data_IF_662756724296
#
_entry.id   IF_662756724296
#
_cell.length_a   1.000
_cell.length_b   1.000
_cell.length_c   1.000
_cell.angle_alpha   90.00
_cell.angle_beta   90.00
_cell.angle_gamma   90.00
#
_symmetry.space_group_name_H-M   'P 1'
#
loop_
_entity.id
_entity.type
_entity.pdbx_description
1 polymer ?
#
# COMPACT_ATOMS: atom_id res chain seq x y z
N UNK A 1 -5.29 -11.40 5.07
CA UNK A 1 -4.65 -10.46 3.61
C UNK A 1 -4.85 -11.47 2.12
N UNK A 2 -4.09 -12.06 1.75
CA UNK A 2 -3.98 -12.76 0.35
C UNK A 2 -5.65 -13.42 0.19
N UNK A 3 -6.18 -13.86 1.26
CA UNK A 3 -7.29 -14.61 0.90
C UNK A 3 -8.69 -13.15 1.16
N UNK A 4 -8.49 -12.40 1.58
CA UNK A 4 -9.64 -11.55 1.52
C UNK A 4 -9.66 -10.71 0.00
N UNK A 5 -8.13 -10.43 -0.55
CA UNK A 5 -7.61 -9.98 -1.56
C UNK A 5 -8.47 -10.87 -3.03
N UNK A 6 -8.75 -12.22 -2.91
CA UNK A 6 -8.76 -12.81 -3.82
C UNK A 6 -10.45 -13.34 -4.13
N UNK A 7 -10.73 -13.29 -2.70
CA UNK A 7 -12.67 -13.31 -2.69
C UNK A 7 -13.51 -12.33 -2.43
N UNK A 8 -12.73 -11.20 -2.37
CA UNK A 8 -13.65 -9.86 -2.21
C UNK A 8 -13.42 -9.10 -3.29
N UNK A 9 -11.92 -8.77 -4.07
CA UNK A 9 -12.00 -7.98 -4.81
C UNK A 9 -12.46 -8.22 -6.43
N UNK A 10 -13.03 -7.39 -6.83
CA UNK A 10 -14.22 -7.09 -7.99
C UNK A 10 -13.11 -7.03 -9.46
N UNK A 11 -12.12 -6.61 -9.15
CA UNK A 11 -11.39 -6.50 -10.17
C UNK A 11 -10.37 -7.40 -10.52
N UNK A 12 -9.88 -8.22 -11.68
CA UNK A 12 -9.58 -9.23 -11.99
C UNK A 12 -7.86 -9.48 -12.64
N UNK A 13 -7.46 -8.12 -13.12
CA UNK A 13 -6.13 -8.20 -13.78
C UNK A 13 -5.72 -7.62 -13.03
N UNK A 14 -4.69 -8.68 -12.14
CA UNK A 14 -3.84 -7.82 -11.12
C UNK A 14 -2.78 -9.30 -11.04
N UNK A 15 -1.57 -9.04 -10.78
CA UNK A 15 -0.62 -10.03 -10.23
C UNK A 15 -0.15 -9.69 -8.35
N UNK A 16 0.37 -10.80 -7.83
CA UNK A 16 0.18 -10.38 -6.46
C UNK A 16 1.91 -11.20 -6.22
N UNK A 17 2.85 -10.13 -6.00
CA UNK A 17 4.47 -10.44 -5.82
C UNK A 17 4.82 -10.40 -4.37
N UNK A 18 4.76 -11.18 -3.51
CA UNK A 18 5.16 -11.79 -2.14
C UNK A 18 6.58 -11.53 -2.02
N UNK A 19 7.24 -10.75 -1.36
CA UNK A 19 8.72 -10.73 -0.97
C UNK A 19 8.76 -11.50 0.09
N UNK A 20 9.47 -12.61 0.19
CA UNK A 20 9.96 -13.97 1.40
C UNK A 20 11.26 -12.97 2.38
N UNK A 21 11.17 -12.94 3.13
CA UNK A 21 12.53 -12.62 4.22
C UNK A 21 12.99 -12.88 4.93
N UNK A 22 13.78 -13.79 4.98
CA UNK A 22 14.14 -14.83 5.88
C UNK A 22 13.40 -15.54 7.09
N UNK A 23 12.23 -15.85 6.64
CA UNK A 23 11.32 -16.82 7.53
C UNK A 23 11.72 -18.06 7.74
N UNK A 24 11.54 -18.22 8.92
CA UNK A 24 12.22 -20.03 9.39
C UNK A 24 11.25 -20.63 9.61
N UNK A 25 10.21 -20.46 9.87
CA UNK A 25 8.46 -21.29 9.97
C UNK A 25 8.13 -22.11 8.98
N UNK A 26 8.58 -23.50 8.87
CA UNK A 26 7.84 -24.16 7.44
C UNK A 26 6.35 -24.32 7.47
N UNK A 27 5.81 -23.57 8.21
CA UNK A 27 4.18 -23.53 8.23
C UNK A 27 4.45 -22.34 7.14
N UNK A 28 5.29 -21.35 7.00
CA UNK A 28 5.65 -20.31 6.04
C UNK A 28 5.29 -20.83 4.49
N UNK A 29 6.52 -21.63 4.83
CA UNK A 29 6.51 -22.37 3.58
C UNK A 29 5.44 -23.33 2.89
N UNK A 30 5.33 -24.30 3.66
CA UNK A 30 3.78 -24.91 2.63
C UNK A 30 2.73 -24.14 2.70
N UNK A 31 2.36 -22.84 2.97
CA UNK A 31 1.24 -22.00 2.89
C UNK A 31 2.23 -21.03 1.67
N UNK A 32 3.29 -20.73 1.60
CA UNK A 32 3.56 -19.89 0.25
C UNK A 32 3.25 -21.35 -1.17
N UNK A 33 3.79 -22.76 -0.88
CA UNK A 33 3.17 -23.15 -2.04
C UNK A 33 1.53 -23.77 -1.96
N UNK A 34 1.23 -23.79 -0.99
CA UNK A 34 -0.41 -23.61 -1.09
C UNK A 34 -0.81 -22.35 -2.06
N UNK A 35 -0.42 -21.24 -1.57
CA UNK A 35 -0.74 -20.34 -2.69
C UNK A 35 -0.33 -20.21 -4.01
N UNK A 36 1.12 -20.44 -4.28
CA UNK A 36 1.31 -20.62 -5.44
C UNK A 36 0.02 -21.80 -6.58
N UNK A 37 -0.13 -22.77 -6.04
CA UNK A 37 -1.19 -23.88 -6.84
C UNK A 37 -2.57 -23.41 -6.31
N UNK A 38 -3.08 -22.17 -5.80
CA UNK A 38 -4.46 -22.34 -5.46
C UNK A 38 -4.67 -20.70 -6.35
N UNK A 39 -3.45 -19.60 -6.54
CA UNK A 39 -3.82 -18.54 -7.24
C UNK A 39 -2.66 -18.34 -8.62
N UNK A 40 -2.93 -18.86 -9.39
CA UNK A 40 -1.72 -18.83 -10.94
C UNK A 40 -1.41 -17.26 -10.68
N UNK A 41 -2.00 -16.05 -10.48
CA UNK A 41 -1.54 -14.16 -10.48
C UNK A 41 -0.80 -14.31 -8.74
N UNK A 42 -0.22 -15.32 -8.30
CA UNK A 42 0.79 -15.10 -7.02
C UNK A 42 2.11 -15.75 -7.46
N UNK A 43 3.30 -14.62 -7.00
CA UNK A 43 3.87 -14.90 -7.06
C UNK A 43 4.80 -14.78 -5.87
N UNK A 44 6.17 -15.29 -5.77
CA UNK A 44 6.91 -15.74 -4.34
C UNK A 44 7.97 -15.02 -4.60
N UNK A 45 8.77 -14.16 -4.29
CA UNK A 45 10.26 -13.56 -4.45
C UNK A 45 10.70 -14.02 -3.09
N UNK A 46 12.21 -14.12 -3.53
CA UNK A 46 13.02 -14.18 -2.01
C UNK A 46 13.96 -13.32 -2.09
N UNK A 47 13.83 -12.53 -0.62
CA UNK A 47 15.00 -10.97 -0.13
C UNK A 47 15.52 -12.12 1.05
N UNK A 48 17.19 -12.03 0.50
CA UNK A 48 18.09 -12.99 1.48
C UNK A 48 18.87 -12.01 2.32
N UNK A 49 18.80 -10.46 2.23
CA UNK A 49 19.50 -9.47 3.17
C UNK A 49 18.79 -9.18 4.21
N UNK A 50 19.47 -8.07 4.90
CA UNK A 50 18.60 -7.95 6.00
C UNK A 50 17.01 -7.37 5.93
N UNK A 51 16.66 -6.95 6.68
CA UNK A 51 15.30 -5.92 6.23
C UNK A 51 15.52 -4.95 6.37
N UNK A 52 14.86 -4.45 5.33
CA UNK A 52 14.73 -3.02 4.55
C UNK A 52 13.73 -2.96 3.92
N UNK A 53 12.15 -2.26 4.04
CA UNK A 53 11.29 -2.32 3.36
C UNK A 53 11.35 -1.37 2.31
N UNK A 54 11.76 -0.21 1.99
CA UNK A 54 12.45 0.20 1.14
C UNK A 54 12.97 -0.65 0.10
N UNK A 55 13.80 -1.22 0.20
CA UNK A 55 14.61 -1.78 -0.64
C UNK A 55 14.08 -3.53 -1.29
N UNK A 56 13.39 -4.21 -0.20
CA UNK A 56 12.52 -5.27 -0.39
C UNK A 56 11.56 -4.52 -1.50
N UNK A 57 10.80 -3.39 -1.42
CA UNK A 57 9.43 -2.95 -2.36
C UNK A 57 10.33 -2.79 -3.40
N UNK A 58 11.58 -2.15 -3.82
CA UNK A 58 12.30 -1.96 -4.39
C UNK A 58 12.33 -2.64 -5.49
N UNK A 59 13.22 -3.72 -4.92
CA UNK A 59 13.16 -5.39 -5.31
C UNK A 59 12.00 -5.91 -6.33
N UNK A 60 10.61 -5.89 -5.23
CA UNK A 60 9.78 -6.37 -5.87
C UNK A 60 9.20 -5.65 -7.44
N UNK A 61 9.24 -4.36 -7.33
CA UNK A 61 9.07 -3.27 -8.62
C UNK A 61 9.89 -3.81 -9.85
N UNK A 62 11.28 -4.60 -9.49
CA UNK A 62 12.18 -4.46 -11.02
C UNK A 62 10.90 -6.20 -11.58
N UNK A 63 10.81 -6.63 -10.90
CA UNK A 63 10.21 -8.22 -11.21
C UNK A 63 8.34 -7.71 -11.62
N UNK A 64 7.78 -6.62 -11.01
CA UNK A 64 6.50 -6.32 -11.40
C UNK A 64 5.85 -5.74 -12.97
N UNK A 65 4.96 -6.29 -13.57
CA UNK A 65 4.82 -6.18 -14.80
C UNK A 65 3.57 -5.59 -15.27
N UNK A 66 3.02 -5.19 -13.90
CA UNK A 66 1.33 -3.96 -13.65
C UNK A 66 2.20 -2.47 -14.21
N UNK A 67 1.10 -2.26 -14.80
CA UNK A 67 1.38 -0.74 -15.43
C UNK A 67 1.07 0.43 -13.79
N UNK A 68 0.35 -0.45 -12.94
CA UNK A 68 0.08 0.38 -12.07
C UNK A 68 0.61 -0.68 -10.77
N UNK A 69 1.17 0.24 -9.39
CA UNK A 69 2.00 -0.27 -8.49
C UNK A 69 1.09 -0.19 -7.55
N UNK A 70 0.66 -1.41 -6.83
CA UNK A 70 -0.52 -1.05 -5.38
C UNK A 70 0.98 -1.41 -4.11
N UNK A 71 1.37 -1.15 -3.04
CA UNK A 71 1.96 -1.34 -2.01
C UNK A 71 1.25 -2.11 -0.65
N UNK A 72 0.84 -2.87 -0.37
CA UNK A 72 -0.15 -3.84 0.53
C UNK A 72 0.48 -4.16 1.79
N UNK A 73 0.30 -3.80 2.74
CA UNK A 73 1.03 -4.41 4.16
C UNK A 73 0.10 -6.10 3.92
N UNK A 74 1.32 -6.99 4.49
CA UNK A 74 0.45 -7.94 4.85
C UNK A 74 -0.58 -8.64 5.74
N UNK A 75 -0.74 -7.83 6.22
CA UNK A 75 -1.45 -7.43 7.66
C UNK A 75 -3.15 -6.89 7.63
N UNK A 76 -3.65 -6.52 6.34
CA UNK A 76 -5.04 -6.00 5.88
C UNK A 76 -5.80 -7.20 5.33
N UNK A 77 -6.94 -6.59 5.57
CA UNK A 77 -8.03 -7.63 5.42
C UNK A 77 -9.00 -6.37 4.53
N UNK A 78 -9.41 -6.64 3.24
CA UNK A 78 -10.20 -6.08 2.18
C UNK A 78 -11.47 -5.90 2.96
N UNK A 79 -12.05 -5.15 3.12
CA UNK A 79 -13.46 -4.01 3.30
C UNK A 79 -14.73 -4.17 2.22
N UNK A 80 -14.48 -3.25 1.43
CA UNK A 80 -15.10 -2.51 0.14
C UNK A 80 -14.45 -3.69 -1.75
N UNK A 81 -15.34 -4.10 -1.44
CA UNK A 81 -15.29 -5.21 -3.52
C UNK A 81 -14.29 -4.58 -4.56
N UNK A 82 -14.96 -3.28 -4.62
CA UNK A 82 -14.49 -2.24 -5.58
C UNK A 82 -13.21 -1.50 -5.34
N UNK A 83 -12.65 -1.78 -3.93
CA UNK A 83 -11.54 -0.63 -3.33
C UNK A 83 -10.33 -0.81 -4.54
N UNK A 84 -10.13 -1.69 -5.45
CA UNK A 84 -8.84 -1.47 -6.48
C UNK A 84 -9.14 -0.50 -7.97
N UNK A 85 -10.08 -1.07 -8.05
CA UNK A 85 -10.82 0.19 -9.28
C UNK A 85 -10.96 1.85 -8.83
N UNK A 86 -11.26 1.91 -7.33
CA UNK A 86 -11.51 2.81 -7.11
C UNK A 86 -10.43 3.75 -7.09
N UNK A 87 -8.98 3.06 -6.33
CA UNK A 87 -8.27 3.81 -6.38
C UNK A 87 -6.93 3.76 -7.71
N UNK A 88 -7.49 2.70 -8.58
CA UNK A 88 -7.36 2.57 -9.76
C UNK A 88 -7.30 3.94 -10.93
N UNK A 89 -9.13 4.37 -10.86
CA UNK A 89 -9.40 5.14 -11.31
C UNK A 89 -8.90 7.06 -10.66
N UNK A 90 -8.69 7.33 -9.92
CA UNK A 90 -8.25 8.08 -9.17
C UNK A 90 -6.67 7.98 -9.82
N UNK A 91 -5.69 7.15 -9.69
CA UNK A 91 -4.62 7.39 -10.06
C UNK A 91 -4.66 7.07 -11.78
N UNK A 92 -5.60 7.25 -12.78
CA UNK A 92 -5.49 7.57 -14.00
C UNK A 92 -5.80 8.38 -14.25
N UNK A 93 -6.48 9.44 -13.02
CA UNK A 93 -5.67 11.14 -13.60
C UNK A 93 -4.83 11.44 -13.77
N UNK A 94 -4.95 12.77 -14.43
CA UNK A 94 -3.58 13.19 -14.96
C UNK A 94 -3.37 13.94 -14.05
N UNK A 95 -2.80 14.70 -12.86
CA UNK A 95 -3.21 15.63 -11.77
C UNK A 95 -1.97 14.59 -10.74
N UNK A 96 -3.15 12.90 -10.80
CA UNK A 96 -2.70 12.27 -9.51
C UNK A 96 -1.37 11.37 -9.78
N UNK A 97 -0.61 11.64 -8.82
CA UNK A 97 0.36 10.71 -8.61
C UNK A 97 0.32 9.40 -8.37
N UNK A 98 -0.50 9.48 -7.31
CA UNK A 98 -0.55 7.89 -6.22
C UNK A 98 -1.92 8.33 -5.23
N UNK A 99 -2.36 7.42 -4.92
CA UNK A 99 -3.45 7.30 -4.37
C UNK A 99 -3.46 6.27 -2.90
N UNK A 100 -3.99 6.71 -1.52
CA UNK A 100 -3.99 5.79 -0.90
C UNK A 100 -5.34 5.77 -0.72
N UNK A 101 -5.54 4.27 0.23
CA UNK A 101 -6.84 4.26 1.20
C UNK A 101 -7.11 4.68 2.26
N UNK A 102 -8.36 4.35 2.73
CA UNK A 102 -8.42 4.98 4.28
C UNK A 102 -8.30 3.51 4.96
N UNK A 103 -7.73 3.43 5.67
CA UNK A 103 -7.48 2.36 6.97
C UNK A 103 -8.06 2.28 8.29
N UNK A 104 -8.66 1.27 8.44
CA UNK A 104 -9.08 1.46 9.73
C UNK A 104 -8.74 0.22 10.86
N UNK A 105 -8.66 0.29 12.14
CA UNK A 105 -8.20 -0.42 13.13
C UNK A 105 -8.99 -1.83 13.16
N UNK A 106 -8.80 -2.89 14.13
CA UNK A 106 -9.93 -3.52 13.89
C UNK A 106 -10.90 -3.78 15.01
N UNK A 107 -10.58 -2.51 15.65
CA UNK A 107 -11.49 -1.77 16.72
C UNK A 107 -12.66 -0.58 15.81
N UNK A 108 -12.72 -0.82 14.74
CA UNK A 108 -13.63 0.36 13.67
C UNK A 108 -13.48 1.56 14.12
N UNK A 109 -11.90 2.17 14.47
CA UNK A 109 -11.15 3.15 14.57
C UNK A 109 -10.67 3.55 13.50
N UNK A 110 -10.63 4.81 12.87
CA UNK A 110 -9.91 5.39 11.74
C UNK A 110 -8.49 5.07 11.83
N UNK A 111 -7.28 3.92 11.61
CA UNK A 111 -6.27 3.99 11.57
C UNK A 111 -5.34 5.43 10.11
N UNK A 112 -5.61 5.15 9.32
CA UNK A 112 -5.08 6.32 8.75
C UNK A 112 -6.43 6.99 7.34
N UNK A 113 -6.39 8.56 7.72
CA UNK A 113 -7.31 9.17 6.99
C UNK A 113 -6.25 9.87 5.60
N UNK A 114 -5.18 9.82 5.67
CA UNK A 114 -3.89 11.06 5.20
C UNK A 114 -2.98 11.10 6.19
N UNK A 115 -1.85 11.59 5.97
CA UNK A 115 -0.60 12.29 6.17
C UNK A 115 -0.49 14.07 6.15
N UNK A 116 -0.20 14.67 7.13
CA UNK A 116 0.39 16.08 6.80
C UNK A 116 1.61 16.27 7.50
N UNK A 117 2.25 16.58 6.80
CA UNK A 117 3.70 17.02 6.93
C UNK A 117 3.79 17.98 7.74
N UNK A 118 4.73 18.04 8.53
CA UNK A 118 5.33 18.91 9.45
C UNK A 118 4.25 19.15 10.70
N UNK A 119 3.04 18.71 10.60
CA UNK A 119 2.14 18.02 11.95
C UNK A 119 3.08 17.11 12.87
N UNK A 120 3.43 17.08 13.95
CA UNK A 120 3.88 16.86 15.08
C UNK A 120 5.34 16.73 14.89
N UNK A 121 5.87 17.63 14.23
CA UNK A 121 7.47 17.61 13.79
C UNK A 121 8.18 17.31 12.57
N UNK A 122 7.34 16.41 12.40
CA UNK A 122 7.72 16.02 10.72
C UNK A 122 6.66 15.29 10.12
N UNK A 123 5.81 14.21 10.24
CA UNK A 123 4.38 14.06 9.49
C UNK A 123 3.66 13.42 10.69
N UNK A 124 2.55 13.07 10.48
CA UNK A 124 1.47 12.60 11.30
C UNK A 124 0.10 12.49 10.53
N UNK A 125 -0.49 11.03 10.70
CA UNK A 125 -1.69 10.82 10.03
C UNK A 125 -2.95 11.33 11.12
N UNK A 126 -3.61 12.30 9.92
CA UNK A 126 -4.62 12.87 10.50
C UNK A 126 -5.83 11.90 10.99
N UNK A 127 -6.94 12.65 12.09
CA UNK A 127 -8.23 11.92 12.47
C UNK A 127 -7.92 11.02 12.62
N UNK A 128 -6.91 9.84 13.23
CA UNK A 128 -6.65 9.35 13.66
C UNK A 128 -7.06 8.74 15.16
N UNK A 129 -7.94 7.34 15.31
CA UNK A 129 -8.85 6.71 16.29
C UNK A 129 -10.25 7.73 16.46
N UNK A 130 -10.28 8.36 15.48
CA UNK A 130 -11.44 8.37 15.35
C UNK A 130 -12.60 7.69 14.97
N UNK A 131 -14.02 7.21 15.31
CA UNK A 131 -14.92 6.46 15.17
C UNK A 131 -14.98 5.72 13.76
N UNK A 132 -15.17 4.89 12.95
CA UNK A 132 -15.42 4.77 11.06
C UNK A 132 -16.09 5.52 10.78
N UNK A 133 -17.54 5.97 10.96
CA UNK A 133 -18.73 6.81 10.73
C UNK A 133 -18.32 8.20 11.20
N UNK A 134 -17.44 8.46 11.60
CA UNK A 134 -16.68 10.02 11.73
C UNK A 134 -16.80 10.50 10.37
N UNK A 135 -17.32 12.05 10.18
CA UNK A 135 -17.50 12.67 9.13
C UNK A 135 -15.71 13.62 9.08
N UNK A 136 -15.43 13.91 9.84
CA UNK A 136 -14.52 14.87 9.90
C UNK A 136 -15.19 16.61 9.66
N UNK A 137 -14.00 17.40 9.73
CA UNK A 137 -14.74 18.73 9.58
C UNK A 137 -15.49 19.10 8.30
N UNK A 138 -16.45 19.58 7.98
CA UNK A 138 -16.89 19.49 6.67
C UNK A 138 -17.21 18.12 6.25
N UNK A 139 -17.29 16.82 6.54
CA UNK A 139 -17.70 15.84 5.65
C UNK A 139 -16.41 15.73 5.02
N UNK A 140 -15.28 16.24 5.31
CA UNK A 140 -13.77 15.53 4.66
C UNK A 140 -13.18 14.07 5.08
N UNK A 141 -14.09 13.31 5.75
CA UNK A 141 -13.41 11.96 6.09
C UNK A 141 -14.56 11.20 5.48
N UNK A 142 -15.58 11.69 4.30
CA UNK A 142 -16.59 10.95 3.54
C UNK A 142 -16.10 11.12 1.95
N UNK A 143 -14.87 11.87 1.64
CA UNK A 143 -14.92 12.64 0.50
C UNK A 143 -13.54 12.22 0.29
N UNK A 144 -13.46 12.15 -1.40
CA UNK A 144 -11.82 11.93 -1.58
C UNK A 144 -11.15 13.02 -1.69
N UNK A 145 -10.05 13.53 -1.36
CA UNK A 145 -9.18 14.49 -0.95
C UNK A 145 -7.95 14.44 -1.46
N UNK A 146 -7.46 15.70 -1.47
CA UNK A 146 -5.73 15.88 -1.91
C UNK A 146 -5.02 16.13 -0.33
N UNK A 147 -4.14 15.09 -0.05
CA UNK A 147 -3.74 15.22 0.81
C UNK A 147 -1.97 15.41 1.01
N UNK A 148 -1.21 15.97 1.65
CA UNK A 148 0.36 15.93 1.60
C UNK A 148 0.66 14.31 1.38
N UNK A 149 0.40 13.32 2.12
CA UNK A 149 1.15 12.25 1.88
C UNK A 149 0.26 10.82 2.57
N UNK A 150 0.08 9.96 1.65
CA UNK A 150 -0.31 8.40 2.11
C UNK A 150 0.47 7.33 2.71
N UNK A 151 0.02 6.69 3.50
CA UNK A 151 1.05 5.10 3.91
C UNK A 151 1.22 4.12 3.05
N UNK A 152 1.97 3.60 2.80
CA UNK A 152 2.32 2.58 2.20
C UNK A 152 1.86 1.39 2.51
N UNK A 153 0.94 1.37 3.47
CA UNK A 153 0.19 -0.21 4.01
C UNK A 153 -0.90 0.00 3.09
N UNK A 154 -1.51 0.96 2.25
CA UNK A 154 -2.28 0.61 1.11
C UNK A 154 -2.21 2.18 -0.21
N UNK A 155 -1.56 1.98 -0.33
CA UNK A 155 -0.59 2.65 -1.08
C UNK A 155 -0.40 2.30 -2.72
N UNK A 156 -1.17 2.80 -4.16
CA UNK A 156 -1.53 3.13 -5.59
C UNK A 156 -0.77 4.01 -6.34
N UNK A 157 0.44 3.68 -6.92
CA UNK A 157 1.10 4.71 -7.59
C UNK A 157 1.10 4.27 -9.08
N UNK A 158 1.70 5.18 -10.41
CA UNK A 158 1.92 4.28 -11.84
C UNK A 158 3.49 4.05 -11.65
N UNK A 159 3.73 2.81 -12.36
CA UNK A 159 4.77 2.29 -12.26
C UNK A 159 6.10 3.20 -12.96
N UNK A 160 5.35 4.07 -13.97
CA UNK A 160 6.36 5.16 -14.29
C UNK A 160 6.46 6.57 -13.72
N UNK A 161 5.75 6.76 -12.94
CA UNK A 161 5.86 7.94 -12.09
C UNK A 161 6.82 7.29 -10.70
N UNK A 162 6.39 6.09 -10.31
CA UNK A 162 7.68 5.35 -9.30
C UNK A 162 8.98 5.25 -9.81
N UNK A 163 9.15 4.85 -11.09
CA UNK A 163 10.65 4.85 -11.61
C UNK A 163 10.98 6.43 -11.76
N UNK A 164 9.95 6.74 -12.08
CA UNK A 164 10.61 8.45 -12.78
C UNK A 164 11.55 9.06 -11.21
N UNK A 165 10.76 8.97 -10.05
CA UNK A 165 11.37 9.50 -8.87
C UNK A 165 12.34 8.59 -8.20
N UNK A 166 12.75 7.30 -8.84
CA UNK A 166 13.59 6.45 -8.06
C UNK A 166 13.75 5.86 -6.73
N UNK A 167 12.28 5.60 -7.10
CA UNK A 167 11.06 4.66 -6.04
C UNK A 167 11.31 5.32 -4.34
N UNK A 168 11.50 4.22 -3.57
CA UNK A 168 11.97 3.85 -2.22
C UNK A 168 13.59 4.73 -1.93
N UNK A 169 13.57 5.29 -0.62
CA UNK A 169 14.98 5.54 -0.23
C UNK A 169 15.28 4.41 0.63
N UNK A 170 16.45 3.72 0.04
CA UNK A 170 17.19 2.66 0.79
C UNK A 170 17.34 2.92 1.96
N UNK A 171 17.78 4.24 2.27
CA UNK A 171 18.28 4.53 3.88
C UNK A 171 17.23 4.96 4.73
N UNK A 172 15.79 5.10 4.14
CA UNK A 172 14.38 4.81 5.00
C UNK A 172 14.26 3.87 5.17
N UNK A 173 14.84 2.57 5.67
CA UNK A 173 14.88 1.23 6.11
C UNK A 173 13.45 0.99 6.88
N UNK A 174 12.42 1.47 7.29
CA UNK A 174 11.09 1.39 8.05
C UNK A 174 10.50 2.46 7.92
N UNK A 175 10.72 3.41 8.63
CA UNK A 175 9.77 4.56 8.56
C UNK A 175 10.18 5.82 7.69
N UNK A 176 9.17 6.69 7.47
CA UNK A 176 9.18 7.63 6.51
C UNK A 176 9.39 7.53 4.99
N UNK A 177 9.50 6.08 4.47
CA UNK A 177 9.77 5.73 3.42
C UNK A 177 8.34 6.08 2.42
N UNK A 178 7.51 6.35 2.46
CA UNK A 178 6.11 6.16 2.33
C UNK A 178 6.02 7.70 2.14
N UNK A 179 6.49 8.94 3.29
CA UNK A 179 6.36 10.31 2.81
C UNK A 179 7.36 10.69 2.06
N UNK A 180 8.44 10.42 1.97
CA UNK A 180 9.34 10.39 0.73
C UNK A 180 8.92 11.00 -0.57
N UNK A 181 8.80 9.28 -0.54
CA UNK A 181 8.05 8.90 -2.01
C UNK A 181 7.05 9.89 -2.24
N UNK A 182 6.10 10.03 -1.23
CA UNK A 182 4.77 10.88 -1.45
C UNK A 182 5.70 12.79 -2.18
N UNK A 183 6.36 13.03 -1.50
CA UNK A 183 7.06 14.08 -1.55
C UNK A 183 7.69 14.01 -3.06
N UNK A 184 8.68 13.44 -3.45
CA UNK A 184 9.18 13.00 -4.38
C UNK A 184 8.41 13.33 -5.62
N UNK A 185 7.11 12.37 -5.56
CA UNK A 185 5.80 12.24 -6.64
C UNK A 185 4.97 14.14 -7.08
N UNK A 186 5.13 14.70 -5.64
CA UNK A 186 4.33 16.09 -5.46
C UNK A 186 5.37 17.30 -5.87
N UNK A 187 6.54 16.89 -6.89
CA UNK A 187 7.78 17.88 -6.92
C UNK A 187 7.53 17.91 -8.45
#
# INVERSE_FOLDING_TARGET
CISSIEEKTTWKNYEIIIVENNSVEKETFVYYETLKNRYPNVRILTWKKEFNYSAINNFAVREARGEYLLFLNNDVEIITESWLEEMLQLCQQKDVGMAGAKLYYPDDTIQHAGVVVGLGGVAAHVLCKLPRDAEGYMGRLRCVQEISAVTAACMMVKTSVFKAVGGFDEELKVAFNDIDLCMKVRK
#
